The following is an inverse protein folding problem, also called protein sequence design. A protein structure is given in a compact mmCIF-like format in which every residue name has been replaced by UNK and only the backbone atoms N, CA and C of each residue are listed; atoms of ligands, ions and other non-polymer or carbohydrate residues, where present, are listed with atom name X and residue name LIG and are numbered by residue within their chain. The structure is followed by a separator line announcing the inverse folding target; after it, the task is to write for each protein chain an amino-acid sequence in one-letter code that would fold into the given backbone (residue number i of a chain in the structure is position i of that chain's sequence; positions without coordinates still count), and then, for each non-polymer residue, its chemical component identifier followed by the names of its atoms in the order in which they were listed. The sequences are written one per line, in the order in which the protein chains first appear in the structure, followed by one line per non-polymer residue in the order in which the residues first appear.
data_IF_462378368627
#
_entry.id   IF_462378368627
#
_cell.length_a   1.000
_cell.length_b   1.000
_cell.length_c   1.000
_cell.angle_alpha   90.00
_cell.angle_beta   90.00
_cell.angle_gamma   90.00
#
_symmetry.space_group_name_H-M   'P 1'
#
loop_
_entity.id
_entity.type
_entity.pdbx_description
1 polymer ?
#
# COMPACT_ATOMS: atom_id res chain seq x y z
N UNK A 1 -3.78 8.34 -14.77
CA UNK A 1 -3.17 8.73 -14.57
C UNK A 1 -3.06 9.29 -12.81
N UNK A 2 -3.96 10.42 -12.48
CA UNK A 2 -4.06 10.51 -10.71
C UNK A 2 -3.93 9.62 -10.01
N UNK A 3 -4.77 8.38 -10.24
CA UNK A 3 -4.87 7.53 -9.15
C UNK A 3 -3.36 6.66 -8.64
N UNK A 4 -2.40 7.15 -9.52
CA UNK A 4 -1.62 6.29 -9.28
C UNK A 4 -0.83 7.39 -8.23
N UNK A 5 -0.78 8.77 -8.57
CA UNK A 5 -0.17 9.44 -8.09
C UNK A 5 -0.61 9.55 -6.46
N UNK A 6 -1.92 9.66 -6.16
CA UNK A 6 -2.43 9.31 -4.86
C UNK A 6 -2.33 7.68 -4.21
N UNK A 7 -1.74 6.45 -4.71
CA UNK A 7 -1.43 4.90 -4.22
C UNK A 7 0.16 5.48 -3.75
N UNK A 8 0.97 6.44 -4.51
CA UNK A 8 2.03 6.43 -4.20
C UNK A 8 2.48 7.63 -3.05
N UNK A 9 1.36 8.51 -3.02
CA UNK A 9 1.76 9.87 -1.75
C UNK A 9 0.87 8.71 -0.56
N UNK A 10 -0.29 7.86 -0.75
CA UNK A 10 -0.53 6.89 0.60
C UNK A 10 0.14 5.91 0.71
N UNK A 11 1.26 5.46 0.19
CA UNK A 11 1.67 4.73 0.53
C UNK A 11 3.31 5.08 1.16
N UNK A 12 3.61 6.31 0.47
CA UNK A 12 4.57 7.59 1.54
C UNK A 12 3.96 7.51 2.85
N UNK A 13 3.09 8.38 2.84
CA UNK A 13 1.84 8.79 4.09
C UNK A 13 1.95 8.01 5.34
N UNK A 14 1.49 6.28 4.62
CA UNK A 14 0.87 4.96 4.90
C UNK A 14 2.44 4.44 5.94
N UNK A 15 3.35 4.66 5.11
CA UNK A 15 4.50 3.85 5.67
C UNK A 15 5.20 4.90 6.92
N UNK A 16 5.08 6.29 6.49
CA UNK A 16 5.57 7.33 7.59
C UNK A 16 4.94 7.51 8.57
N UNK A 17 3.52 7.27 8.85
CA UNK A 17 2.52 6.40 9.83
C UNK A 17 2.81 5.78 10.98
N UNK A 18 2.92 4.72 9.87
CA UNK A 18 3.44 2.94 10.37
C UNK A 18 4.40 3.08 11.13
N UNK A 19 5.99 3.79 10.59
CA UNK A 19 6.92 3.57 11.56
C UNK A 19 6.89 4.32 12.73
N UNK A 20 5.85 5.25 12.82
CA UNK A 20 5.70 6.32 14.24
C UNK A 20 4.55 5.84 15.63
N UNK A 21 3.66 4.65 14.56
CA UNK A 21 2.33 4.46 15.37
C UNK A 21 2.55 3.06 15.76
N UNK A 22 3.22 2.08 14.84
CA UNK A 22 3.05 0.48 15.05
C UNK A 22 4.35 0.15 15.50
N UNK A 23 4.44 -0.52 16.67
CA UNK A 23 5.61 -1.00 17.37
C UNK A 23 5.82 -2.27 16.14
N UNK A 24 7.34 -2.30 15.90
CA UNK A 24 7.80 -3.50 15.40
C UNK A 24 8.16 -3.45 13.98
N UNK A 25 7.38 -1.86 13.59
CA UNK A 25 7.72 -0.99 12.15
C UNK A 25 9.59 -0.21 12.26
N UNK A 26 10.78 -1.16 11.85
CA UNK A 26 11.95 -0.44 12.48
C UNK A 26 12.23 0.33 10.83
N UNK A 27 12.97 1.73 11.16
CA UNK A 27 13.20 2.28 10.18
C UNK A 27 14.48 3.49 10.15
N UNK A 28 15.87 2.52 9.59
CA UNK A 28 17.18 3.50 9.56
C UNK A 28 17.47 3.85 8.37
N UNK A 29 16.71 3.97 7.31
CA UNK A 29 16.61 4.73 5.94
C UNK A 29 16.70 6.29 6.28
N UNK A 30 17.29 6.91 4.92
CA UNK A 30 16.85 7.99 4.99
C UNK A 30 15.46 8.16 4.15
N UNK A 31 15.31 9.39 4.52
CA UNK A 31 13.77 9.91 3.69
C UNK A 31 13.61 9.84 2.62
N UNK A 32 14.68 9.65 1.37
CA UNK A 32 14.50 9.26 0.47
C UNK A 32 14.48 7.93 -0.12
N UNK A 33 15.18 6.59 1.01
CA UNK A 33 14.35 5.45 1.44
C UNK A 33 12.43 4.92 1.55
N UNK A 34 12.21 6.23 2.12
CA UNK A 34 10.40 5.92 2.38
C UNK A 34 9.97 6.93 1.16
N UNK A 35 10.24 7.72 0.20
CA UNK A 35 9.90 8.32 -0.95
C UNK A 35 10.23 7.04 -1.92
N UNK A 36 11.23 6.28 -2.06
CA UNK A 36 11.28 5.19 -2.77
C UNK A 36 10.55 4.10 -2.72
N UNK A 37 10.45 3.73 -1.44
CA UNK A 37 9.27 2.81 -0.87
C UNK A 37 7.94 3.06 -1.02
N UNK A 38 7.60 4.16 -0.92
CA UNK A 38 6.08 4.55 -1.39
C UNK A 38 5.69 4.73 -2.76
N UNK A 39 7.02 5.06 -3.75
CA UNK A 39 6.96 5.53 -4.92
C UNK A 39 6.37 3.48 -5.65
N UNK A 40 7.76 2.72 -5.29
CA UNK A 40 6.97 1.48 -5.57
C UNK A 40 5.92 0.52 -5.31
N UNK A 41 5.67 0.87 -4.05
CA UNK A 41 4.14 0.57 -3.40
C UNK A 41 2.95 1.05 -4.21
N UNK A 42 2.94 2.11 -4.83
CA UNK A 42 1.89 2.57 -5.38
C UNK A 42 2.30 1.99 -6.87
N UNK A 43 3.25 1.90 -7.69
CA UNK A 43 3.36 1.14 -9.07
C UNK A 43 3.01 -0.38 -8.73
N UNK A 44 3.22 -1.19 -7.51
CA UNK A 44 2.67 -2.30 -7.55
C UNK A 44 1.10 -2.20 -7.20
N UNK A 45 0.83 -1.31 -6.44
CA UNK A 45 -0.55 -1.31 -6.63
C UNK A 45 -1.41 -0.99 -7.79
N UNK A 46 -0.73 -0.88 -8.92
CA UNK A 46 -1.57 0.16 -9.65
C UNK A 46 -0.94 -1.32 -10.96
N UNK A 47 0.01 -1.86 -11.01
CA UNK A 47 0.20 -3.08 -12.27
C UNK A 47 0.19 -4.12 -11.34
N UNK A 48 0.36 -4.65 -10.55
CA UNK A 48 0.61 -5.88 -10.16
C UNK A 48 -0.95 -6.39 -9.02
N UNK A 49 -1.21 -5.53 -8.91
CA UNK A 49 -2.40 -5.29 -7.48
C UNK A 49 -3.94 -5.91 -8.47
N UNK A 50 -3.72 -5.62 -10.06
CA UNK A 50 -5.11 -5.74 -10.67
C UNK A 50 -4.98 -7.47 -11.55
N UNK A 51 -3.13 -7.57 -11.85
CA UNK A 51 -3.08 -8.87 -12.37
C UNK A 51 -3.13 -10.51 -10.87
N UNK A 52 -2.75 -10.24 -9.96
CA UNK A 52 -2.96 -11.07 -8.59
C UNK A 52 -4.47 -11.10 -8.52
N UNK A 53 -5.24 -9.75 -8.63
CA UNK A 53 -6.84 -9.71 -8.11
C UNK A 53 -7.32 -10.86 -9.04
N UNK A 54 -7.31 -11.01 -10.41
CA UNK A 54 -7.80 -11.74 -11.50
C UNK A 54 -7.39 -12.91 -11.25
N UNK A 55 -6.07 -13.49 -10.77
CA UNK A 55 -5.60 -14.70 -10.90
C UNK A 55 -6.11 -15.52 -9.17
N UNK A 56 -6.30 -14.65 -8.42
CA UNK A 56 -6.91 -14.87 -6.70
C UNK A 56 -8.18 -14.43 -7.06
N UNK A 57 -9.00 -14.13 -7.93
CA UNK A 57 -10.46 -14.09 -7.88
C UNK A 57 -11.70 -15.10 -7.31
N UNK A 58 -10.99 -16.77 -8.00
CA UNK A 58 -11.89 -17.68 -7.63
C UNK A 58 -11.74 -18.00 -6.18
N UNK A 59 -10.04 -18.12 -5.35
CA UNK A 59 -10.03 -18.45 -4.13
C UNK A 59 -10.30 -17.16 -3.39
N UNK A 60 -10.38 -15.92 -4.34
CA UNK A 60 -11.04 -14.77 -3.23
C UNK A 60 -12.78 -14.99 -2.93
N UNK A 61 -12.84 -15.58 -3.96
CA UNK A 61 -14.77 -15.73 -3.66
C UNK A 61 -15.23 -17.24 -2.55
N UNK A 62 -13.98 -17.99 -2.59
CA UNK A 62 -14.16 -19.50 -1.97
C UNK A 62 -13.34 -18.85 -0.59
N UNK A 63 -12.47 -17.65 -0.18
CA UNK A 63 -12.12 -17.27 1.20
C UNK A 63 -13.45 -16.42 1.36
N UNK A 64 -14.30 -15.81 0.96
CA UNK A 64 -15.09 -14.71 1.13
C UNK A 64 -13.92 -13.21 1.39
N UNK A 65 -12.94 -13.03 0.46
CA UNK A 65 -12.17 -12.38 0.46
C UNK A 65 -11.07 -11.86 0.85
N UNK A 66 -10.91 -12.88 2.40
CA UNK A 66 -9.76 -13.23 2.85
C UNK A 66 -7.92 -13.10 2.73
N UNK A 67 -8.29 -13.91 1.09
CA UNK A 67 -6.87 -13.53 0.56
C UNK A 67 -6.87 -12.27 -0.31
N UNK A 68 -7.85 -11.34 -0.48
CA UNK A 68 -7.41 -10.06 -0.86
C UNK A 68 -6.67 -9.47 0.33
N UNK A 69 -6.88 -9.09 1.15
CA UNK A 69 -6.04 -8.85 2.35
C UNK A 69 -4.94 -9.74 2.91
N UNK A 70 -4.53 -11.22 2.46
CA UNK A 70 -3.36 -11.66 2.81
C UNK A 70 -2.33 -10.61 1.71
N UNK A 71 -2.86 -10.59 0.18
CA UNK A 71 -1.93 -9.92 -0.72
C UNK A 71 -1.79 -8.74 -0.58
N UNK A 72 -2.37 -7.98 0.19
CA UNK A 72 -2.52 -6.83 0.77
C UNK A 72 -1.04 -6.15 1.50
N UNK A 73 -1.05 -7.15 2.86
CA UNK A 73 0.17 -7.67 3.74
C UNK A 73 1.20 -7.76 2.64
N UNK A 74 1.22 -9.08 1.48
CA UNK A 74 2.06 -9.36 1.05
C UNK A 74 3.10 -8.15 0.19
N UNK A 75 1.99 -7.55 -0.18
CA UNK A 75 2.66 -6.18 -1.05
C UNK A 75 3.34 -5.21 -0.26
N UNK A 76 2.97 -5.07 1.19
CA UNK A 76 3.52 -4.35 1.77
C UNK A 76 5.18 -4.93 2.38
N UNK A 77 4.37 -6.09 3.02
CA UNK A 77 5.88 -7.15 3.40
C UNK A 77 7.16 -7.05 2.28
N UNK A 78 6.79 -7.48 1.04
CA UNK A 78 7.75 -7.10 -0.28
C UNK A 78 8.30 -5.62 -0.14
N UNK A 79 7.35 -4.85 -0.76
CA UNK A 79 8.36 -3.51 -0.47
C UNK A 79 8.84 -3.44 0.44
N UNK A 80 8.57 -3.45 2.21
CA UNK A 80 9.14 -3.17 2.79
C UNK A 80 10.74 -4.03 3.15
N UNK A 81 10.50 -5.55 3.77
CA UNK A 81 11.42 -6.48 3.69
C UNK A 81 12.32 -6.98 2.45
N UNK A 82 11.48 -6.77 1.52
CA UNK A 82 12.44 -7.34 0.25
C UNK A 82 13.24 -6.51 -0.58
N UNK A 83 12.65 -5.16 -0.58
CA UNK A 83 12.98 -4.83 -1.88
C UNK A 83 13.77 -3.01 -0.79
N UNK A 84 13.47 -3.50 0.47
CA UNK A 84 14.53 -2.31 1.33
C UNK A 84 15.12 -2.95 2.60
N UNK A 85 16.02 -4.04 2.44
CA UNK A 85 16.31 -4.79 3.49
C UNK A 85 17.41 -3.86 4.27
N UNK A 86 17.24 -4.15 5.63
CA UNK A 86 18.29 -3.35 6.30
C UNK A 86 18.09 -1.57 6.08
N UNK A 87 16.96 -1.47 5.66
CA UNK A 87 16.20 -0.01 5.75
C UNK A 87 14.86 0.62 6.32
N UNK A 88 13.87 -1.09 6.02
CA UNK A 88 12.94 -0.77 6.27
C UNK A 88 12.17 -2.29 6.73
N UNK A 89 12.57 -2.28 7.84
CA UNK A 89 12.19 -3.60 8.24
C UNK A 89 10.84 -3.74 9.10
N UNK A 90 9.83 -4.71 8.70
CA UNK A 90 8.84 -4.89 9.57
C UNK A 90 8.46 -6.76 10.17
N UNK A 91 8.84 -6.17 11.65
CA UNK A 91 8.62 -7.20 12.45
C UNK A 91 7.59 -8.50 12.61
N UNK A 92 7.13 -9.13 12.02
CA UNK A 92 6.41 -10.11 12.29
C UNK A 92 4.99 -9.51 11.64
N UNK A 93 4.00 -10.66 11.50
CA UNK A 93 2.80 -10.60 11.05
C UNK A 93 1.61 -9.33 11.34
N UNK A 94 1.66 -8.91 12.75
CA UNK A 94 1.15 -7.89 13.70
C UNK A 94 1.36 -6.85 13.05
N UNK A 95 2.50 -6.34 12.83
CA UNK A 95 3.27 -4.63 12.54
C UNK A 95 2.60 -4.87 10.72
N UNK A 96 2.99 -5.66 10.25
CA UNK A 96 2.42 -5.85 8.50
C UNK A 96 0.90 -5.16 8.84
N UNK A 97 0.33 -6.13 9.79
CA UNK A 97 -1.57 -6.04 9.06
C UNK A 97 -1.57 -4.39 9.65
N UNK A 98 -1.25 -3.79 10.76
CA UNK A 98 -1.60 -2.50 10.96
C UNK A 98 -0.89 -1.50 10.33
N UNK A 99 0.26 -1.62 9.35
CA UNK A 99 1.24 -0.98 8.38
C UNK A 99 -0.11 -1.16 7.26
N UNK A 100 -0.37 -2.12 6.84
CA UNK A 100 -1.43 -2.41 5.99
C UNK A 100 -2.88 -1.50 5.96
N UNK A 101 -3.79 -1.60 7.24
CA UNK A 101 -4.58 -0.51 7.45
C UNK A 101 -4.30 0.29 7.39
N UNK A 102 -2.98 0.90 7.74
CA UNK A 102 -2.97 2.45 7.73
C UNK A 102 -2.63 3.55 6.46
N UNK A 103 -2.12 2.49 5.77
CA UNK A 103 -2.32 2.69 4.41
C UNK A 103 -3.43 2.53 3.67
N UNK A 104 -4.16 1.69 3.89
CA UNK A 104 -5.68 1.87 3.58
C UNK A 104 -6.41 2.94 3.98
N UNK A 105 -6.52 2.97 5.13
CA UNK A 105 -7.19 4.59 5.81
C UNK A 105 -6.75 5.33 5.22
N UNK A 106 -4.95 6.25 5.43
CA UNK A 106 -4.49 7.03 4.63
C UNK A 106 -5.08 7.28 2.89
N UNK A 107 -5.12 6.25 2.58
CA UNK A 107 -5.61 5.99 0.95
C UNK A 107 -7.11 6.17 0.54
N UNK A 108 -7.88 6.09 1.63
CA UNK A 108 -9.18 5.80 1.70
C UNK A 108 -9.69 7.62 2.30
N UNK A 109 -9.06 8.33 2.74
CA UNK A 109 -8.64 9.95 3.01
C UNK A 109 -8.85 10.41 2.05
N UNK A 110 -6.86 10.02 1.32
CA UNK A 110 -6.45 11.12 0.24
C UNK A 110 -7.46 10.67 -1.37
N UNK A 111 -8.40 9.48 -1.14
CA UNK A 111 -9.58 9.18 -1.96
C UNK A 111 -10.55 10.38 -1.87
N UNK A 112 -10.92 10.46 -0.64
CA UNK A 112 -11.82 11.41 -0.30
C UNK A 112 -11.86 12.86 -0.53
N UNK A 113 -10.66 13.49 -0.91
CA UNK A 113 -10.06 14.76 -1.64
C UNK A 113 -9.50 14.59 -2.80
N UNK A 114 -9.61 13.62 -3.53
CA UNK A 114 -9.10 13.24 -4.90
C UNK A 114 -10.51 13.81 -5.52
N UNK A 115 -10.26 14.93 -6.49
CA UNK A 115 -11.42 15.59 -7.04
C UNK A 115 -11.80 14.90 -8.23
N UNK A 116 -13.21 14.04 -8.09
CA UNK A 116 -13.88 13.29 -8.94
C UNK A 116 -14.07 14.27 -10.38
N UNK A 117 -13.24 14.20 -11.34
CA UNK A 117 -13.31 14.59 -12.33
C UNK A 117 -14.84 14.11 -13.32
N UNK A 118 -15.83 14.32 -13.15
CA UNK A 118 -16.64 13.71 -13.32
C UNK A 118 -17.68 15.16 -14.13
N UNK A 119 -17.23 16.02 -15.17
CA UNK A 119 -17.22 17.11 -15.93
C UNK A 119 -17.19 17.65 -16.73
N UNK A 120 -16.97 16.70 -17.34
CA UNK A 120 -16.45 16.40 -19.08
C UNK A 120 -17.42 16.04 -20.15
N UNK A 121 -18.31 15.70 -19.84
CA UNK A 121 -18.76 14.73 -21.10
C UNK A 121 -20.52 15.36 -21.09
N UNK A 122 -20.79 15.97 -20.71
CA UNK A 122 -22.05 17.14 -21.00
C UNK A 122 -21.68 18.24 -21.80
N UNK A 123 -21.34 18.14 -23.60
CA UNK A 123 -21.34 18.98 -24.25
C UNK A 123 -21.52 18.88 -25.40
#
# INVERSE_FOLDING_TARGET
MFKLIFQIIAGILGLWLSIRFVPGVEFTGSWQTLVLAGVIFGLINFFIKPILKIITLPLRILTFGLIGLVINILIVWLVADVLFPGELEIHGIVPLFWTTVIIFVVSYFLGLYAPSSHSQEQG
#
